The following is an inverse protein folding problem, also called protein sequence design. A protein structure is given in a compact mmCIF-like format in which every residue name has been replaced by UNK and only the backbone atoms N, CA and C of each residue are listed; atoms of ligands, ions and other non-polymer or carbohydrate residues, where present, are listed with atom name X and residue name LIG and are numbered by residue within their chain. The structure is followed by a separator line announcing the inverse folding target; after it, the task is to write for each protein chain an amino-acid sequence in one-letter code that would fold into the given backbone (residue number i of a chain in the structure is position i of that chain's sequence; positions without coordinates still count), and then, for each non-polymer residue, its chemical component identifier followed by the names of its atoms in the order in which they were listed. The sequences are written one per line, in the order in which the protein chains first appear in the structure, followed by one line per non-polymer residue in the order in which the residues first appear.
data_IF_505403455499
#
_entry.id   IF_505403455499
#
_cell.length_a   1.000
_cell.length_b   1.000
_cell.length_c   1.000
_cell.angle_alpha   90.00
_cell.angle_beta   90.00
_cell.angle_gamma   90.00
#
_symmetry.space_group_name_H-M   'P 1'
#
loop_
_entity.id
_entity.type
_entity.pdbx_description
1 polymer ?
#
# COMPACT_ATOMS: atom_id res chain seq x y z
N UNK A 1 12.73 -2.35 -22.84
CA UNK A 1 12.84 -2.36 -21.00
C UNK A 1 12.45 -1.09 -20.73
N UNK A 2 11.35 -0.18 -20.52
CA UNK A 2 11.06 0.85 -20.11
C UNK A 2 11.57 0.08 -18.32
N UNK A 3 12.71 0.32 -17.52
CA UNK A 3 13.09 1.19 -16.30
C UNK A 3 12.05 1.83 -15.69
N UNK A 4 10.98 1.69 -15.27
CA UNK A 4 10.22 2.18 -14.46
C UNK A 4 10.71 2.41 -13.26
N UNK A 5 11.03 3.55 -12.93
CA UNK A 5 11.59 3.18 -11.21
C UNK A 5 10.51 3.36 -10.18
N UNK A 6 10.84 2.76 -9.57
CA UNK A 6 9.01 2.49 -8.43
C UNK A 6 9.41 3.37 -7.91
N UNK A 7 8.11 3.82 -7.82
CA UNK A 7 7.72 4.38 -6.52
C UNK A 7 7.97 4.15 -5.32
N UNK A 8 8.66 5.46 -4.44
CA UNK A 8 8.96 5.07 -3.31
C UNK A 8 8.15 4.76 -2.36
N UNK A 9 7.57 3.35 -2.55
CA UNK A 9 6.51 2.86 -1.23
C UNK A 9 6.85 2.37 -0.06
N UNK A 10 7.95 2.66 0.20
CA UNK A 10 8.52 2.72 1.69
C UNK A 10 7.56 3.90 2.97
N UNK A 11 7.29 4.68 2.59
CA UNK A 11 6.45 5.19 3.58
C UNK A 11 5.26 4.95 3.25
N UNK A 12 4.29 4.29 2.35
CA UNK A 12 2.92 3.82 2.25
C UNK A 12 2.86 2.45 3.15
N UNK A 13 1.50 2.25 3.91
CA UNK A 13 1.51 0.80 4.81
C UNK A 13 0.52 0.12 3.70
N UNK A 14 1.59 -1.04 3.54
CA UNK A 14 0.44 -2.40 2.53
C UNK A 14 -0.12 -2.93 3.27
N UNK A 15 -1.11 -3.57 2.35
CA UNK A 15 -2.10 -4.56 2.66
C UNK A 15 -2.15 -5.62 1.90
N UNK A 16 -2.57 -6.96 2.45
CA UNK A 16 -2.34 -8.18 1.52
C UNK A 16 -3.74 -8.21 0.83
N UNK A 17 -4.13 -8.19 -0.47
CA UNK A 17 -5.40 -8.69 -0.78
C UNK A 17 -5.65 -9.94 -0.91
N UNK A 18 -6.22 -11.06 -0.82
CA UNK A 18 -6.17 -12.53 -0.86
C UNK A 18 -7.19 -12.83 -1.60
N UNK A 19 -7.08 -13.90 -2.79
CA UNK A 19 -7.51 -14.34 -4.03
C UNK A 19 -7.79 -15.56 -3.54
N UNK A 20 -8.30 -16.57 -4.60
CA UNK A 20 -8.63 -17.72 -4.37
C UNK A 20 -7.49 -18.39 -4.41
N UNK A 21 -6.27 -18.06 -5.37
CA UNK A 21 -4.88 -18.77 -4.92
C UNK A 21 -4.00 -17.75 -4.09
N UNK A 22 -3.24 -18.06 -3.51
CA UNK A 22 -2.38 -17.21 -2.83
C UNK A 22 -1.17 -16.20 -3.53
N UNK A 23 -0.46 -16.85 -4.24
CA UNK A 23 0.32 -16.34 -5.86
C UNK A 23 -1.05 -15.26 -6.63
N UNK A 24 -1.97 -15.91 -6.93
CA UNK A 24 -2.54 -14.80 -7.49
C UNK A 24 -3.80 -13.70 -6.43
N UNK A 25 -2.97 -13.33 -5.57
CA UNK A 25 -3.20 -12.30 -4.48
C UNK A 25 -2.15 -10.90 -5.02
N UNK A 26 -2.42 -10.25 -3.82
CA UNK A 26 -2.52 -8.84 -4.63
C UNK A 26 -1.99 -7.83 -3.12
N UNK A 27 -1.02 -6.81 -3.44
CA UNK A 27 -1.15 -6.14 -2.13
C UNK A 27 -1.15 -4.56 -2.92
N UNK A 28 -1.71 -3.43 -1.89
CA UNK A 28 -3.03 -2.29 -2.06
C UNK A 28 -1.79 -1.91 -0.97
N UNK A 29 -1.01 -0.02 -1.37
CA UNK A 29 -0.42 0.50 -0.98
C UNK A 29 -0.89 2.00 -0.63
N UNK A 30 -1.51 2.21 0.69
CA UNK A 30 -1.88 3.53 1.47
C UNK A 30 -1.11 4.35 1.84
N UNK A 31 -1.96 5.84 1.85
CA UNK A 31 -1.04 6.66 2.61
C UNK A 31 -1.46 6.44 4.22
N UNK A 32 -0.84 6.61 4.98
CA UNK A 32 -1.15 6.88 6.52
C UNK A 32 -1.67 8.78 6.52
N UNK A 33 -0.93 9.48 6.09
CA UNK A 33 -0.52 10.88 5.96
C UNK A 33 -1.59 11.13 4.79
N UNK A 34 -2.82 10.84 3.93
CA UNK A 34 -3.36 10.96 3.31
C UNK A 34 -2.97 11.71 2.07
N UNK A 35 -1.79 11.62 1.58
CA UNK A 35 -1.14 11.96 0.54
C UNK A 35 -1.42 11.48 -0.77
N UNK A 36 -1.79 12.55 -2.14
CA UNK A 36 -1.73 11.32 -2.93
C UNK A 36 -0.96 10.58 -3.29
N UNK A 37 -1.51 9.44 -3.86
CA UNK A 37 -0.41 8.56 -4.81
C UNK A 37 -0.32 8.52 -5.77
N UNK A 38 0.86 8.88 -6.64
CA UNK A 38 0.48 8.51 -7.88
C UNK A 38 0.56 7.13 -8.61
N UNK A 39 -0.40 7.31 -9.82
CA UNK A 39 -0.95 5.78 -10.16
C UNK A 39 -2.17 5.02 -9.40
N UNK A 40 -2.40 5.65 -8.15
CA UNK A 40 -3.45 4.73 -7.26
C UNK A 40 -4.52 4.53 -8.42
N UNK A 41 -5.49 3.75 -9.04
CA UNK A 41 -5.93 3.73 -9.76
C UNK A 41 -7.44 2.42 -8.50
N UNK A 42 -6.98 2.43 -7.11
CA UNK A 42 -7.93 1.48 -6.67
C UNK A 42 -8.21 2.39 -4.99
N UNK A 43 -9.25 1.66 -4.60
CA UNK A 43 -9.84 2.05 -3.42
C UNK A 43 -9.54 0.97 -2.40
N UNK A 44 -9.28 1.61 -1.05
CA UNK A 44 -8.83 0.43 0.02
C UNK A 44 -10.21 1.31 1.26
N UNK A 45 -10.70 0.61 2.06
CA UNK A 45 -11.26 0.12 3.11
C UNK A 45 -10.39 0.59 4.47
N UNK A 46 -10.53 1.36 4.64
CA UNK A 46 -9.41 1.32 6.11
C UNK A 46 -10.35 1.61 7.57
N UNK A 47 -9.82 1.14 8.70
CA UNK A 47 -10.02 1.55 10.10
C UNK A 47 -9.20 3.21 10.80
N UNK A 48 -9.67 4.13 11.07
CA UNK A 48 -8.99 5.11 11.71
C UNK A 48 -9.74 5.65 12.80
N UNK A 49 -9.15 6.03 13.67
CA UNK A 49 -9.35 6.69 14.88
C UNK A 49 -10.18 8.09 14.36
N UNK A 50 -11.26 8.18 14.68
CA UNK A 50 -11.64 9.46 14.10
C UNK A 50 -11.02 10.74 15.20
N UNK A 51 -11.14 11.91 15.18
CA UNK A 51 -10.17 12.75 16.29
C UNK A 51 -11.04 12.98 17.84
N UNK A 52 -12.34 12.27 18.26
CA UNK A 52 -12.92 11.81 19.37
C UNK A 52 -12.06 10.34 19.59
N UNK A 53 -11.26 10.16 19.30
CA UNK A 53 -10.97 8.36 19.78
C UNK A 53 -11.76 7.43 18.43
N UNK A 54 -12.60 7.42 18.51
CA UNK A 54 -13.70 6.54 18.03
C UNK A 54 -13.47 5.57 16.66
N UNK A 55 -13.03 4.12 16.87
CA UNK A 55 -13.15 3.63 15.05
C UNK A 55 -13.97 4.28 14.20
N UNK A 56 -13.40 4.50 12.70
CA UNK A 56 -14.16 4.84 11.46
C UNK A 56 -13.82 4.17 10.20
N UNK A 57 -14.71 3.39 9.73
CA UNK A 57 -14.31 3.53 8.01
C UNK A 57 -14.21 4.34 7.29
N UNK A 58 -13.01 4.23 6.66
CA UNK A 58 -12.81 5.24 5.40
C UNK A 58 -12.41 4.66 4.23
N UNK A 59 -12.59 5.29 2.87
CA UNK A 59 -12.03 4.72 1.79
C UNK A 59 -10.86 5.49 1.35
N UNK A 60 -9.65 5.18 1.20
CA UNK A 60 -8.67 6.00 0.73
C UNK A 60 -7.62 5.80 -0.58
N UNK A 61 -7.83 6.24 -1.46
CA UNK A 61 -6.59 6.00 -2.79
C UNK A 61 -5.80 4.69 -2.05
N UNK A 62 -5.48 3.65 -2.68
CA UNK A 62 -4.74 2.80 -2.89
C UNK A 62 -4.03 2.50 -4.42
N UNK A 63 -2.75 2.30 -4.42
CA UNK A 63 -2.21 1.53 -5.41
C UNK A 63 -2.03 0.32 -5.23
N UNK A 64 -2.46 -0.71 -6.36
CA UNK A 64 -2.35 -2.25 -6.24
C UNK A 64 -0.91 -2.32 -7.22
N UNK A 65 -0.38 -3.83 -6.63
CA UNK A 65 0.44 -4.43 -7.49
C UNK A 65 0.38 -6.02 -7.21
N UNK A 66 0.37 -6.91 -8.42
CA UNK A 66 0.25 -8.30 -8.29
C UNK A 66 1.50 -8.43 -7.00
N UNK A 67 1.01 -9.64 -6.68
CA UNK A 67 1.77 -10.36 -5.40
C UNK A 67 3.64 -10.25 -6.25
N UNK A 68 3.69 -10.75 -7.41
CA UNK A 68 4.85 -10.72 -8.16
C UNK A 68 5.39 -9.40 -8.37
N UNK A 69 5.13 -8.15 -7.83
CA UNK A 69 5.35 -6.97 -8.54
C UNK A 69 5.90 -6.23 -7.21
N UNK A 70 5.31 -7.09 -5.87
CA UNK A 70 5.28 -6.26 -4.67
C UNK A 70 6.06 -6.66 -4.14
N UNK A 71 6.90 -7.98 -4.06
CA UNK A 71 7.64 -8.96 -3.44
C UNK A 71 8.88 -8.38 -4.02
N UNK A 72 9.61 -7.61 -4.62
CA UNK A 72 10.87 -6.92 -4.74
C UNK A 72 10.95 -5.31 -4.22
N UNK A 73 9.42 -4.72 -3.75
CA UNK A 73 9.94 -3.65 -3.39
C UNK A 73 9.67 -4.08 -1.86
N UNK A 74 9.22 -5.26 -1.54
CA UNK A 74 8.73 -5.28 0.36
C UNK A 74 10.08 -5.90 0.99
N UNK A 75 10.53 -6.81 -0.28
CA UNK A 75 12.37 -7.09 0.11
C UNK A 75 13.22 -6.74 -0.06
N UNK A 76 13.13 -5.09 -0.62
CA UNK A 76 14.44 -4.39 -0.41
C UNK A 76 14.52 -3.76 0.59
N UNK A 77 15.61 -3.29 1.15
CA UNK A 77 16.28 -3.01 2.29
C UNK A 77 15.46 -1.78 2.98
N UNK A 78 14.98 -1.14 3.77
CA UNK A 78 14.20 -0.54 4.52
C UNK A 78 15.03 0.66 4.22
N UNK A 79 14.15 1.62 4.31
CA UNK A 79 14.99 3.03 3.66
C UNK A 79 15.76 3.44 5.57
N UNK A 80 16.62 4.11 5.84
CA UNK A 80 17.22 4.37 6.90
C UNK A 80 16.19 5.59 7.49
N UNK A 81 15.44 4.82 8.37
CA UNK A 81 14.31 5.66 9.54
C UNK A 81 13.07 5.13 9.00
N UNK A 82 12.80 4.31 7.80
CA UNK A 82 11.47 3.49 7.61
C UNK A 82 11.11 2.74 9.15
N UNK A 83 10.03 2.75 9.54
CA UNK A 83 9.12 2.41 10.76
C UNK A 83 9.21 1.04 10.21
N UNK A 84 9.70 -0.06 10.72
CA UNK A 84 9.42 -1.76 10.92
C UNK A 84 7.91 -1.64 10.85
#
# INVERSE_FOLDING_TARGET
MTTHTPPRLHHLAPVFLPAELPRAGAFAWWDPAGEPIPGAGDTLTVVRPRADGRPRRVEVPALRLPLAEALPVLLAAPEPGAHP
#
